data_IF_529707237428
#
_entry.id   IF_529707237428
#
_cell.length_a   1.000
_cell.length_b   1.000
_cell.length_c   1.000
_cell.angle_alpha   90.00
_cell.angle_beta   90.00
_cell.angle_gamma   90.00
#
_symmetry.space_group_name_H-M   'P 1'
#
loop_
_entity.id
_entity.type
_entity.pdbx_description
1 polymer ?
#
# COMPACT_ATOMS: atom_id res chain seq x y z
N UNK A 1 24.45 22.65 16.56
CA UNK A 1 22.64 22.42 16.13
C UNK A 1 22.37 23.40 14.74
N UNK A 2 21.36 22.33 14.23
CA UNK A 2 20.69 22.61 12.93
C UNK A 2 19.83 23.91 13.47
N UNK A 3 19.36 24.83 12.87
CA UNK A 3 18.30 25.78 13.21
C UNK A 3 17.48 25.88 11.39
N UNK A 4 16.25 25.88 11.81
CA UNK A 4 15.35 25.81 10.86
C UNK A 4 15.49 27.66 9.96
N UNK A 5 15.67 27.58 8.67
CA UNK A 5 16.06 29.04 8.01
C UNK A 5 14.83 29.33 7.57
N UNK A 6 14.20 28.15 6.77
CA UNK A 6 11.99 28.71 6.60
C UNK A 6 11.34 27.34 6.65
N UNK A 7 10.38 27.30 6.81
CA UNK A 7 9.52 26.53 6.31
C UNK A 7 8.20 27.37 6.39
N UNK A 8 7.54 26.44 4.92
CA UNK A 8 6.37 26.32 4.75
C UNK A 8 5.40 26.27 5.67
N UNK A 9 4.11 27.01 5.37
CA UNK A 9 2.62 26.44 6.32
C UNK A 9 2.56 25.42 6.33
N UNK A 10 2.36 24.15 5.30
CA UNK A 10 1.88 23.02 5.55
C UNK A 10 3.00 21.83 6.44
N UNK A 11 4.34 22.35 6.47
CA UNK A 11 5.40 21.65 7.26
C UNK A 11 4.90 22.24 8.83
N UNK A 12 4.46 23.48 9.06
CA UNK A 12 4.04 23.98 10.53
C UNK A 12 2.73 23.29 10.87
N UNK A 13 1.99 22.86 9.87
CA UNK A 13 0.59 22.15 10.28
C UNK A 13 0.97 20.48 10.62
N UNK A 14 1.65 20.25 9.48
CA UNK A 14 2.20 18.60 9.98
C UNK A 14 2.86 18.42 11.00
N UNK A 15 4.41 19.21 11.39
CA UNK A 15 5.29 19.10 12.75
C UNK A 15 4.71 19.68 14.05
N UNK A 16 4.18 20.92 14.39
CA UNK A 16 3.72 21.45 14.93
C UNK A 16 2.88 21.36 16.22
N UNK A 17 1.90 20.54 15.54
CA UNK A 17 0.57 20.01 16.35
C UNK A 17 -0.16 21.26 16.74
N UNK A 18 0.09 21.58 18.19
CA UNK A 18 -1.26 22.51 18.92
C UNK A 18 -0.14 23.40 19.08
N UNK A 19 0.71 23.91 18.87
CA UNK A 19 1.99 24.66 18.93
C UNK A 19 1.78 25.77 17.26
N UNK A 20 0.79 25.13 16.40
CA UNK A 20 0.97 25.66 15.00
C UNK A 20 0.26 26.81 14.88
N UNK A 21 -0.89 27.32 15.76
CA UNK A 21 -1.44 28.59 15.80
C UNK A 21 -0.81 29.45 16.41
N UNK A 22 0.33 28.97 17.44
CA UNK A 22 1.83 30.18 17.88
C UNK A 22 2.84 30.09 17.12
N UNK A 23 3.25 29.34 16.40
CA UNK A 23 4.11 29.63 15.22
C UNK A 23 3.55 30.97 13.95
N UNK A 24 2.68 30.08 14.14
CA UNK A 24 1.54 31.11 12.72
C UNK A 24 1.51 32.70 12.97
N UNK A 25 1.47 32.94 14.57
CA UNK A 25 1.07 34.10 14.62
C UNK A 25 2.34 35.26 14.68
N UNK A 26 3.66 34.32 14.30
CA UNK A 26 5.16 34.85 14.61
C UNK A 26 5.58 35.58 13.05
N UNK A 27 6.25 36.58 13.13
CA UNK A 27 6.64 36.95 12.13
C UNK A 27 7.93 36.05 11.23
N UNK A 28 8.54 35.59 12.22
CA UNK A 28 9.27 34.93 11.67
C UNK A 28 8.90 32.87 11.30
N UNK A 29 7.67 32.78 11.85
CA UNK A 29 7.26 31.35 12.01
C UNK A 29 7.99 30.25 12.47
N UNK A 30 8.66 29.28 11.88
CA UNK A 30 9.79 28.56 12.56
C UNK A 30 11.09 28.82 12.62
N UNK A 31 11.17 30.49 12.23
CA UNK A 31 12.95 30.20 11.70
C UNK A 31 13.76 30.24 13.27
N UNK A 32 14.72 29.85 13.08
CA UNK A 32 15.68 29.82 14.57
C UNK A 32 15.16 28.61 15.31
N UNK A 33 14.19 27.92 14.93
CA UNK A 33 13.90 26.75 16.23
C UNK A 33 14.80 25.30 15.29
N UNK A 34 15.28 25.09 16.64
CA UNK A 34 16.04 23.82 16.06
C UNK A 34 15.45 22.36 15.56
N UNK A 35 15.79 21.85 14.86
CA UNK A 35 14.77 21.15 13.87
C UNK A 35 14.70 19.92 14.76
N UNK A 36 15.56 18.96 15.50
CA UNK A 36 15.46 17.96 16.00
C UNK A 36 14.48 18.35 17.41
N UNK A 37 14.12 19.19 17.68
CA UNK A 37 12.71 19.50 18.49
C UNK A 37 11.16 19.62 17.54
N UNK A 38 11.65 19.64 16.24
CA UNK A 38 10.59 19.68 15.43
C UNK A 38 9.89 18.12 14.63
N UNK A 39 11.07 17.64 14.57
CA UNK A 39 10.81 16.47 13.58
C UNK A 39 11.67 15.04 14.22
N UNK A 40 11.11 14.04 13.98
CA UNK A 40 12.10 13.05 14.54
C UNK A 40 13.12 12.24 13.73
N UNK A 41 12.75 13.03 12.40
CA UNK A 41 14.02 12.43 11.23
C UNK A 41 15.68 13.39 11.32
N UNK A 42 15.27 14.18 12.14
CA UNK A 42 16.63 15.07 12.04
C UNK A 42 17.68 14.68 11.79
N UNK A 43 18.50 13.86 11.93
CA UNK A 43 19.42 12.84 11.36
C UNK A 43 19.76 12.80 10.41
N UNK A 44 18.71 12.77 9.18
CA UNK A 44 18.50 12.95 7.66
C UNK A 44 19.36 14.04 7.49
N UNK A 45 19.14 15.60 8.04
CA UNK A 45 19.72 16.27 7.46
C UNK A 45 21.10 16.72 7.64
N UNK A 46 21.53 15.76 9.38
CA UNK A 46 22.73 16.00 9.65
C UNK A 46 23.77 14.91 8.64
N UNK A 47 23.16 14.04 8.25
CA UNK A 47 24.18 13.25 7.64
C UNK A 47 24.49 13.65 6.33
N UNK A 48 23.32 14.43 5.54
CA UNK A 48 23.16 15.19 4.39
C UNK A 48 24.57 16.21 4.51
N UNK A 49 24.01 17.39 6.01
CA UNK A 49 25.53 18.31 5.84
C UNK A 49 27.01 17.98 6.26
N UNK A 50 27.10 16.43 6.54
CA UNK A 50 28.52 16.08 6.37
C UNK A 50 28.41 15.03 5.09
N UNK A 51 27.96 14.79 4.40
CA UNK A 51 28.12 14.36 3.12
C UNK A 51 28.03 14.76 2.06
N UNK A 52 27.49 15.90 2.00
CA UNK A 52 27.12 16.61 0.74
C UNK A 52 25.55 15.66 -0.32
N UNK A 53 25.77 14.19 0.07
CA UNK A 53 24.68 13.34 -0.48
C UNK A 53 23.48 13.76 -0.39
N UNK A 54 22.75 13.78 -1.38
CA UNK A 54 21.28 13.48 -1.29
C UNK A 54 20.82 12.49 -1.23
N UNK A 55 19.67 12.73 -0.41
CA UNK A 55 18.91 11.80 0.98
C UNK A 55 17.02 11.31 0.11
N UNK A 56 16.76 10.29 -0.44
CA UNK A 56 15.64 10.18 -0.97
C UNK A 56 14.93 8.96 0.33
N UNK A 57 13.69 8.83 0.65
CA UNK A 57 13.17 8.43 1.83
C UNK A 57 11.83 8.14 1.14
N UNK A 58 11.20 7.07 1.01
CA UNK A 58 10.20 6.76 0.56
C UNK A 58 9.49 6.20 1.73
N UNK A 59 8.11 6.31 1.89
CA UNK A 59 6.93 5.63 3.11
C UNK A 59 7.94 5.79 4.40
N UNK A 60 8.74 6.37 4.45
CA UNK A 60 9.42 6.87 5.09
C UNK A 60 8.35 6.95 6.95
N UNK A 61 8.52 5.93 8.34
CA UNK A 61 7.25 5.84 9.24
C UNK A 61 7.99 7.13 10.17
N UNK A 62 6.89 7.77 10.68
CA UNK A 62 6.80 8.28 11.85
C UNK A 62 5.95 8.17 12.58
N UNK A 63 5.57 7.65 13.68
CA UNK A 63 4.83 7.16 14.70
C UNK A 63 3.45 6.69 13.32
N UNK A 64 1.94 7.22 13.54
CA UNK A 64 1.39 6.33 13.28
C UNK A 64 0.94 7.28 11.34
N UNK A 65 2.17 7.85 11.15
CA UNK A 65 1.71 8.28 9.54
C UNK A 65 3.17 7.84 9.06
N UNK A 66 3.10 8.26 7.16
CA UNK A 66 3.87 7.48 6.28
C UNK A 66 4.62 8.79 5.82
N UNK A 67 5.84 9.36 5.39
CA UNK A 67 6.05 10.31 4.45
C UNK A 67 7.38 10.08 3.51
N UNK A 68 7.12 10.40 2.46
CA UNK A 68 7.88 10.72 1.85
C UNK A 68 9.02 12.14 2.02
N UNK A 69 10.23 11.91 2.16
CA UNK A 69 11.42 12.38 1.99
C UNK A 69 12.52 12.55 1.28
N UNK A 70 12.76 13.19 0.67
CA UNK A 70 13.33 14.15 -0.19
C UNK A 70 14.29 15.39 0.21
N UNK A 71 15.41 15.16 0.78
CA UNK A 71 16.40 15.93 1.44
C UNK A 71 17.91 16.06 0.65
N UNK A 72 18.19 17.05 0.09
CA UNK A 72 19.06 17.83 -0.40
C UNK A 72 20.22 19.13 -0.13
N UNK A 73 20.94 18.79 -0.83
CA UNK A 73 22.19 20.12 0.00
C UNK A 73 21.61 21.18 -1.30
N UNK A 74 21.63 22.56 -0.38
CA UNK A 74 21.29 23.55 -1.13
C UNK A 74 22.60 24.43 -1.11
N UNK A 75 23.52 24.81 0.12
CA UNK A 75 25.05 25.38 0.52
C UNK A 75 25.71 24.11 1.28
N UNK A 76 26.94 23.78 0.23
CA UNK A 76 27.39 22.74 0.95
C UNK A 76 27.95 22.87 2.47
N UNK A 77 27.47 21.81 3.49
CA UNK A 77 27.99 21.92 4.66
C UNK A 77 27.34 23.42 5.50
N UNK A 78 26.48 23.46 5.02
CA UNK A 78 25.69 24.58 5.01
C UNK A 78 24.01 24.87 5.00
N UNK A 79 23.54 24.39 4.09
CA UNK A 79 22.36 24.56 4.10
C UNK A 79 21.89 23.28 3.15
N UNK A 80 20.85 22.95 3.75
CA UNK A 80 20.08 21.27 3.55
C UNK A 80 18.47 21.81 3.69
N UNK A 81 17.76 21.81 2.52
CA UNK A 81 16.76 21.58 2.20
C UNK A 81 15.83 20.69 1.79
N UNK A 82 14.58 20.34 1.99
CA UNK A 82 13.82 19.35 2.13
C UNK A 82 12.50 19.59 1.58
N UNK A 83 11.85 18.25 0.80
CA UNK A 83 10.45 18.40 0.43
C UNK A 83 9.79 17.26 1.49
N UNK A 84 8.45 17.26 1.99
CA UNK A 84 8.04 16.08 2.42
C UNK A 84 6.83 16.14 2.46
N UNK A 85 6.37 14.85 1.97
CA UNK A 85 4.63 14.44 1.28
C UNK A 85 4.41 13.51 2.15
N UNK A 86 3.58 13.80 2.84
CA UNK A 86 2.62 12.65 3.85
C UNK A 86 1.83 11.65 3.28
N UNK A 87 2.19 10.81 2.54
CA UNK A 87 1.31 9.95 1.68
C UNK A 87 0.77 8.58 2.78
N UNK A 88 0.12 9.03 4.29
CA UNK A 88 -0.09 8.00 5.06
C UNK A 88 -1.90 7.50 4.21
N UNK A 89 -3.21 8.58 3.56
CA UNK A 89 -3.83 7.94 2.94
C UNK A 89 -4.12 7.43 1.58
N UNK A 90 -3.12 8.00 0.68
CA UNK A 90 -2.45 7.23 -0.35
C UNK A 90 -2.35 5.74 -0.26
N UNK A 91 -1.12 5.61 1.00
CA UNK A 91 -0.76 4.04 1.04
C UNK A 91 -2.06 3.25 1.63
N UNK A 92 -2.94 3.98 2.61
CA UNK A 92 -3.76 2.80 3.35
C UNK A 92 -4.55 2.66 1.62
N UNK A 93 -5.03 3.57 0.83
CA UNK A 93 -6.43 3.72 0.08
C UNK A 93 -5.97 2.28 -1.10
N UNK A 94 -4.47 2.46 -1.45
CA UNK A 94 -3.67 1.06 -2.06
C UNK A 94 -3.92 -0.14 -1.38
N UNK A 95 -3.64 -0.08 0.14
CA UNK A 95 -3.86 -1.33 0.82
C UNK A 95 -4.87 -1.63 0.81
N UNK A 96 -6.03 -0.87 0.64
CA UNK A 96 -7.57 -1.30 0.97
C UNK A 96 -8.41 -1.52 -0.49
N UNK A 97 -7.51 -1.51 -1.79
CA UNK A 97 -7.79 -2.16 -2.86
C UNK A 97 -7.00 -3.32 -3.41
N UNK A 98 -5.78 -3.41 -2.95
CA UNK A 98 -5.30 -4.54 -3.01
C UNK A 98 -6.27 -5.80 -2.15
N UNK A 99 -6.68 -5.24 -0.86
CA UNK A 99 -7.33 -6.52 -0.15
C UNK A 99 -8.26 -6.69 -0.91
N UNK A 100 -9.06 -5.49 -1.54
CA UNK A 100 -10.43 -6.27 -2.24
C UNK A 100 -10.16 -6.91 -3.39
N UNK A 101 -9.35 -6.46 -3.89
CA UNK A 101 -8.96 -7.47 -5.55
C UNK A 101 -8.70 -8.62 -5.15
N UNK A 102 -7.58 -9.09 -4.21
CA UNK A 102 -7.24 -10.89 -3.41
C UNK A 102 -9.10 -11.06 -3.00
N UNK A 103 -9.60 -10.50 -2.09
CA UNK A 103 -11.05 -10.78 -2.30
C UNK A 103 -12.11 -11.50 -3.12
N UNK A 104 -12.09 -10.92 -4.33
CA UNK A 104 -12.79 -11.02 -5.24
C UNK A 104 -12.31 -12.51 -6.12
N UNK A 105 -10.92 -12.15 -6.16
CA UNK A 105 -10.36 -12.95 -7.19
C UNK A 105 -10.40 -14.16 -5.83
N UNK A 106 -9.89 -14.33 -5.34
CA UNK A 106 -10.71 -15.30 -3.98
C UNK A 106 -11.71 -16.53 -4.07
N UNK A 107 -12.88 -15.54 -4.24
CA UNK A 107 -14.12 -15.49 -4.64
C UNK A 107 -14.57 -16.18 -6.43
N UNK A 108 -14.02 -15.63 -7.07
CA UNK A 108 -14.24 -16.36 -8.71
C UNK A 108 -13.36 -17.73 -8.69
N UNK A 109 -12.42 -17.93 -8.20
CA UNK A 109 -11.68 -19.20 -8.00
C UNK A 109 -12.80 -20.21 -6.95
N UNK A 110 -13.15 -19.86 -6.16
CA UNK A 110 -14.36 -20.68 -5.60
C UNK A 110 -15.42 -21.08 -6.47
N UNK A 111 -16.02 -20.07 -7.20
CA UNK A 111 -17.32 -20.02 -8.30
C UNK A 111 -16.66 -21.04 -9.15
N UNK A 112 -15.51 -20.75 -9.95
CA UNK A 112 -15.19 -21.69 -10.70
C UNK A 112 -14.62 -23.24 -10.46
N UNK A 113 -14.35 -23.45 -9.15
CA UNK A 113 -13.81 -24.65 -8.72
C UNK A 113 -15.06 -25.52 -8.02
N UNK A 114 -16.67 -24.03 -8.11
CA UNK A 114 -17.92 -25.17 -7.91
C UNK A 114 -18.65 -25.53 -8.63
N UNK A 115 -18.69 -24.69 -9.81
CA UNK A 115 -18.67 -25.13 -11.46
C UNK A 115 -17.89 -26.27 -12.11
N UNK A 116 -16.26 -26.42 -11.75
CA UNK A 116 -16.10 -27.54 -12.23
C UNK A 116 -16.42 -29.07 -11.45
N UNK A 117 -16.71 -28.75 -10.26
CA UNK A 117 -17.28 -29.95 -9.75
C UNK A 117 -19.02 -30.31 -10.34
N UNK A 118 -19.69 -29.80 -10.21
CA UNK A 118 -21.02 -29.34 -10.58
C UNK A 118 -20.86 -30.67 -12.07
N UNK A 119 -20.43 -30.02 -12.96
CA UNK A 119 -19.47 -30.40 -14.34
C UNK A 119 -19.41 -31.86 -14.42
N UNK A 120 -18.56 -32.36 -13.30
CA UNK A 120 -18.04 -33.32 -12.85
C UNK A 120 -19.08 -34.67 -12.56
N UNK A 121 -20.24 -33.73 -11.79
CA UNK A 121 -20.88 -34.66 -11.07
C UNK A 121 -22.20 -35.06 -12.62
N UNK A 122 -22.87 -34.02 -13.40
CA UNK A 122 -23.68 -34.43 -14.34
C UNK A 122 -22.70 -35.47 -15.69
N UNK A 123 -21.34 -35.05 -15.47
CA UNK A 123 -20.66 -35.98 -16.50
C UNK A 123 -20.70 -37.64 -15.98
N UNK A 124 -20.26 -37.82 -14.77
CA UNK A 124 -20.63 -38.78 -13.99
C UNK A 124 -21.89 -39.79 -13.84
N UNK A 125 -23.25 -38.85 -14.07
CA UNK A 125 -24.28 -39.13 -13.99
C UNK A 125 -25.20 -39.74 -15.23
N UNK A 126 -24.35 -38.88 -16.58
CA UNK A 126 -24.61 -39.42 -18.05
C UNK A 126 -23.97 -40.36 -18.49
N UNK A 127 -22.90 -40.49 -18.25
CA UNK A 127 -21.97 -42.02 -18.09
C UNK A 127 -22.77 -42.73 -17.36
N UNK A 128 -23.57 -42.99 -16.66
CA UNK A 128 -23.87 -44.61 -15.88
C UNK A 128 -25.14 -44.21 -16.28
N UNK A 129 -26.41 -42.96 -17.08
CA UNK A 129 -27.20 -43.76 -17.74
C UNK A 129 -26.82 -44.35 -19.44
N UNK A 130 -25.97 -43.35 -20.12
CA UNK A 130 -25.84 -44.09 -21.04
C UNK A 130 -25.21 -45.47 -21.25
N UNK A 131 -24.54 -46.16 -19.86
CA UNK A 131 -24.37 -47.36 -19.77
C UNK A 131 -25.43 -48.39 -19.67
N UNK A 132 -26.42 -48.00 -18.79
CA UNK A 132 -27.39 -48.84 -18.36
C UNK A 132 -28.43 -48.96 -19.35
N UNK A 133 -27.99 -47.65 -20.22
CA UNK A 133 -29.18 -48.11 -21.90
C UNK A 133 -28.09 -48.94 -22.47
N UNK A 134 -27.21 -48.85 -22.33
CA UNK A 134 -26.28 -49.58 -23.73
C UNK A 134 -26.92 -51.57 -22.92
N UNK A 135 -26.57 -51.69 -21.54
CA UNK A 135 -26.86 -52.83 -20.99
C UNK A 135 -27.87 -53.33 -21.29
N UNK A 136 -28.85 -52.23 -21.96
CA UNK A 136 -30.84 -52.79 -21.95
C UNK A 136 -30.64 -53.15 -23.35
N UNK A 137 -30.00 -52.69 -24.19
CA UNK A 137 -30.02 -52.58 -25.19
C UNK A 137 -29.73 -53.90 -25.87
N UNK A 138 -28.55 -54.88 -25.30
CA UNK A 138 -27.63 -56.32 -25.63
C UNK A 138 -28.30 -56.85 -24.84
N UNK A 139 -29.55 -56.77 -23.86
CA UNK A 139 -29.99 -57.96 -23.52
C UNK A 139 -31.52 -58.42 -23.90
N UNK A 140 -31.99 -57.17 -25.43
CA UNK A 140 -33.19 -57.50 -25.76
C UNK A 140 -32.34 -58.23 -27.08
N UNK A 141 -31.14 -58.18 -27.16
CA UNK A 141 -31.01 -59.07 -28.49
C UNK A 141 -30.54 -60.31 -28.48
N UNK A 142 -29.81 -60.35 -27.34
CA UNK A 142 -29.66 -62.01 -27.06
C UNK A 142 -30.82 -62.80 -26.67
N UNK A 143 -32.46 -62.27 -26.34
CA UNK A 143 -33.47 -62.38 -26.14
C UNK A 143 -34.51 -63.38 -27.41
N UNK A 144 -33.53 -62.58 -28.74
CA UNK A 144 -34.15 -62.82 -29.79
C UNK A 144 -33.56 -63.42 -30.85
N UNK A 145 -32.68 -64.50 -30.47
CA UNK A 145 -31.95 -66.07 -31.09
C UNK A 145 -31.98 -67.05 -30.87
N UNK A 146 -33.60 -67.49 -29.88
CA UNK A 146 -33.99 -68.32 -29.60
C UNK A 146 -35.00 -69.29 -30.68
#
# INVERSE_FOLDING_TARGET
NMNILEANESFMKMFTGDMYEVFKTRPDGLAGAAIDRIVDFADIFKTILKTGKDIHKERYHVKNRLYDISAFTIEENEIVGAVITDVTSAETNREKISQKAHEVISKNISIVQKIACLLGEHMVETETLLSSIAEDYDDDNDTKKE
#
